data_IF_251372096940
#
_entry.id   IF_251372096940
#
_cell.length_a   1.000
_cell.length_b   1.000
_cell.length_c   1.000
_cell.angle_alpha   90.00
_cell.angle_beta   90.00
_cell.angle_gamma   90.00
#
_symmetry.space_group_name_H-M   'P 1'
#
loop_
_entity.id
_entity.type
_entity.pdbx_description
1 polymer ?
#
# COMPACT_ATOMS: atom_id res chain seq x y z
N UNK A 1 13.12 -24.87 2.70
CA UNK A 1 13.30 -26.11 1.33
C UNK A 1 12.37 -26.81 0.93
N UNK A 2 12.67 -26.80 -0.62
CA UNK A 2 11.23 -27.73 -1.08
C UNK A 2 11.22 -29.16 -0.76
N UNK A 3 10.17 -29.88 -0.79
CA UNK A 3 10.28 -31.17 -0.49
C UNK A 3 10.35 -32.17 -1.39
N UNK A 4 10.84 -31.93 -2.63
CA UNK A 4 10.89 -32.10 -3.89
C UNK A 4 12.23 -31.86 -4.61
N UNK A 5 13.07 -32.36 -4.78
CA UNK A 5 14.55 -32.22 -5.63
C UNK A 5 14.73 -31.50 -6.97
N UNK A 6 15.38 -30.66 -7.20
CA UNK A 6 15.04 -30.47 -8.68
C UNK A 6 14.74 -31.31 -10.14
N UNK A 7 14.28 -31.28 -10.54
CA UNK A 7 13.86 -32.36 -11.99
C UNK A 7 15.20 -32.36 -13.00
N UNK A 8 15.97 -31.42 -13.23
CA UNK A 8 16.75 -31.28 -13.93
C UNK A 8 18.29 -31.60 -13.98
N UNK A 9 18.78 -31.38 -11.74
CA UNK A 9 20.00 -31.72 -11.36
C UNK A 9 19.86 -32.63 -10.18
N UNK A 10 18.47 -32.84 -9.81
CA UNK A 10 18.38 -33.47 -8.67
C UNK A 10 18.95 -33.28 -7.36
N UNK A 11 18.99 -31.80 -7.53
CA UNK A 11 19.71 -31.09 -6.40
C UNK A 11 18.40 -30.47 -5.17
N UNK A 12 18.11 -30.20 -4.06
CA UNK A 12 17.57 -29.72 -3.43
C UNK A 12 17.40 -28.03 -3.51
N UNK A 13 16.61 -27.07 -3.25
CA UNK A 13 16.40 -25.96 -3.72
C UNK A 13 15.94 -25.07 -2.36
N UNK A 14 15.62 -24.05 -1.70
CA UNK A 14 14.46 -23.28 -1.35
C UNK A 14 13.75 -22.45 -2.28
N UNK A 15 11.94 -22.65 -1.74
CA UNK A 15 11.30 -21.80 -2.60
C UNK A 15 11.20 -20.13 -2.30
N UNK A 16 12.08 -19.78 -1.54
CA UNK A 16 12.79 -18.71 -2.03
C UNK A 16 14.20 -18.25 -2.21
N UNK A 17 14.44 -17.62 -3.57
CA UNK A 17 15.69 -17.17 -4.12
C UNK A 17 15.37 -15.67 -4.50
N UNK A 18 16.99 -15.65 -4.79
CA UNK A 18 16.88 -14.08 -5.57
C UNK A 18 17.54 -14.10 -6.43
N UNK A 19 17.48 -12.89 -7.60
CA UNK A 19 18.13 -12.78 -8.64
C UNK A 19 19.40 -12.11 -9.11
N UNK A 20 19.98 -11.91 -8.03
CA UNK A 20 21.29 -11.54 -7.49
C UNK A 20 21.65 -11.16 -5.97
N UNK A 21 22.81 -11.29 -5.52
CA UNK A 21 22.99 -10.74 -3.85
C UNK A 21 24.33 -11.99 -3.46
N UNK A 22 24.65 -11.62 -1.98
CA UNK A 22 25.50 -12.92 -1.52
C UNK A 22 25.33 -14.01 -1.53
N UNK A 23 24.34 -14.82 -1.46
CA UNK A 23 24.00 -16.39 -1.84
C UNK A 23 24.52 -16.70 -3.10
N UNK A 24 25.15 -16.58 -3.87
CA UNK A 24 25.44 -17.06 -4.55
C UNK A 24 26.76 -17.63 -4.15
N UNK A 25 26.82 -19.31 -5.29
CA UNK A 25 28.11 -19.81 -4.66
C UNK A 25 28.28 -20.75 -6.16
N UNK A 26 29.54 -21.18 -6.67
CA UNK A 26 29.66 -21.46 -7.83
C UNK A 26 30.09 -23.04 -7.97
N UNK A 27 30.09 -23.73 -6.49
CA UNK A 27 30.17 -25.06 -6.96
C UNK A 27 28.75 -26.16 -6.40
N UNK A 28 28.69 -25.25 -5.02
CA UNK A 28 27.23 -25.71 -4.49
C UNK A 28 26.24 -25.09 -4.55
N UNK A 29 24.66 -25.09 -5.08
CA UNK A 29 23.51 -24.25 -4.85
C UNK A 29 23.44 -24.13 -3.06
N UNK A 30 23.16 -23.03 -2.91
CA UNK A 30 23.41 -22.54 -1.38
C UNK A 30 22.20 -22.88 -0.55
N UNK A 31 21.63 -24.31 -0.18
CA UNK A 31 20.20 -24.77 0.79
C UNK A 31 20.39 -24.68 2.66
N UNK A 32 19.15 -23.31 2.54
CA UNK A 32 19.69 -23.44 3.82
C UNK A 32 19.38 -24.18 4.86
N UNK A 33 19.91 -24.80 5.68
CA UNK A 33 19.81 -25.97 5.86
C UNK A 33 18.44 -26.64 7.29
N UNK A 34 17.88 -27.17 7.05
CA UNK A 34 16.52 -27.42 7.81
C UNK A 34 16.60 -27.66 9.27
N UNK A 35 18.06 -27.95 9.67
CA UNK A 35 18.21 -28.38 11.35
C UNK A 35 19.17 -26.96 11.71
N UNK A 36 19.30 -25.90 10.94
CA UNK A 36 20.02 -25.06 11.58
C UNK A 36 19.61 -24.17 13.13
N UNK A 37 19.89 -23.94 14.02
CA UNK A 37 19.60 -23.22 15.30
C UNK A 37 18.70 -22.06 15.42
N UNK A 38 18.24 -21.11 15.84
CA UNK A 38 16.73 -20.20 15.62
C UNK A 38 17.66 -19.26 15.42
N UNK A 39 19.15 -18.25 15.62
CA UNK A 39 20.13 -17.86 15.10
C UNK A 39 20.39 -18.06 14.08
N UNK A 40 20.76 -19.20 13.74
CA UNK A 40 21.32 -19.79 12.00
C UNK A 40 20.12 -19.52 10.95
N UNK A 41 18.65 -19.68 11.72
CA UNK A 41 17.68 -19.30 11.02
C UNK A 41 17.24 -18.28 10.55
N UNK A 42 17.31 -16.82 10.99
CA UNK A 42 17.27 -15.70 10.34
C UNK A 42 18.31 -15.03 10.15
N UNK A 43 19.11 -15.60 9.82
CA UNK A 43 20.62 -14.60 8.91
C UNK A 43 20.19 -16.02 7.83
N UNK A 44 19.46 -16.83 7.04
CA UNK A 44 20.21 -17.89 6.01
C UNK A 44 20.34 -16.81 4.75
N UNK A 45 20.99 -17.14 4.49
CA UNK A 45 21.23 -16.09 2.77
C UNK A 45 20.36 -17.82 1.50
N UNK A 46 19.86 -17.08 1.05
CA UNK A 46 19.30 -17.61 -0.01
C UNK A 46 19.71 -17.58 -1.14
N UNK A 47 19.79 -18.85 -2.24
CA UNK A 47 20.63 -19.16 -3.49
C UNK A 47 20.22 -18.10 -4.45
N UNK A 48 21.25 -17.39 -5.13
CA UNK A 48 21.11 -16.12 -6.10
C UNK A 48 21.94 -16.27 -7.18
N UNK A 49 21.51 -16.37 -8.39
CA UNK A 49 21.72 -16.49 -9.52
C UNK A 49 22.98 -15.58 -10.23
N UNK A 50 22.94 -14.32 -9.87
CA UNK A 50 24.04 -13.62 -9.85
C UNK A 50 25.16 -12.96 -8.90
N UNK A 51 26.50 -13.18 -8.30
CA UNK A 51 27.24 -12.89 -7.58
C UNK A 51 27.14 -12.08 -7.24
N UNK A 52 26.37 -10.92 -6.06
CA UNK A 52 27.25 -9.77 -5.39
C UNK A 52 27.52 -9.66 -4.39
N UNK A 53 28.01 -8.17 -3.38
CA UNK A 53 27.62 -8.35 -2.09
C UNK A 53 26.55 -8.30 -1.20
N UNK A 54 25.93 -7.56 -2.04
CA UNK A 54 24.44 -7.04 -1.81
C UNK A 54 23.44 -7.37 -3.27
N UNK A 55 22.28 -7.49 -2.54
CA UNK A 55 20.72 -7.76 -3.64
C UNK A 55 20.66 -6.03 -4.24
N UNK A 56 20.77 -6.30 -5.47
CA UNK A 56 19.88 -4.60 -5.87
C UNK A 56 18.34 -4.86 -5.87
N UNK A 57 18.05 -3.71 -5.75
CA UNK A 57 16.76 -3.71 -5.69
C UNK A 57 16.11 -4.05 -6.82
N UNK A 58 14.05 -4.45 -6.63
CA UNK A 58 13.35 -5.25 -7.79
C UNK A 58 13.18 -3.66 -8.32
N UNK A 59 12.63 -3.55 -9.82
CA UNK A 59 12.19 -3.29 -10.76
C UNK A 59 10.62 -2.77 -10.76
N UNK A 60 10.09 -4.07 -10.60
CA UNK A 60 8.62 -4.57 -10.46
C UNK A 60 7.79 -3.39 -9.66
N UNK A 61 6.57 -3.07 -10.41
CA UNK A 61 5.64 -2.57 -9.96
C UNK A 61 5.20 -2.76 -8.43
N UNK A 62 4.89 -2.04 -7.61
CA UNK A 62 4.50 -1.95 -6.31
C UNK A 62 3.17 -1.92 -5.90
N UNK A 63 2.21 -2.61 -5.27
CA UNK A 63 0.95 -2.44 -4.80
C UNK A 63 0.82 -0.95 -3.58
N UNK A 64 0.04 -0.65 -4.24
CA UNK A 64 -0.67 0.83 -2.93
C UNK A 64 -1.92 0.06 -2.44
N UNK A 65 -2.05 0.16 -0.81
CA UNK A 65 -3.11 0.00 -0.21
C UNK A 65 -3.63 1.23 0.22
N UNK A 66 -4.82 1.64 -0.02
CA UNK A 66 -5.74 2.93 0.86
C UNK A 66 -6.63 2.78 1.76
N UNK A 67 -7.07 3.34 2.94
CA UNK A 67 -8.30 3.48 3.42
C UNK A 67 -8.67 4.84 3.82
N UNK A 68 -9.83 5.50 3.44
CA UNK A 68 -9.84 6.32 3.31
C UNK A 68 -11.43 6.54 3.15
N UNK A 69 -12.50 7.65 3.18
CA UNK A 69 -13.56 8.15 2.33
C UNK A 69 -14.28 7.07 1.07
N UNK A 70 -15.07 6.23 1.30
CA UNK A 70 -15.53 5.18 0.61
C UNK A 70 -16.05 6.37 -0.76
N UNK A 71 -15.61 5.48 -1.63
CA UNK A 71 -16.15 5.83 -3.26
C UNK A 71 -14.80 6.83 -3.56
N UNK A 72 -14.78 7.91 -3.36
CA UNK A 72 -13.25 8.78 -3.42
C UNK A 72 -12.49 8.17 -3.67
N UNK A 73 -11.54 6.96 -2.43
CA UNK A 73 -10.19 6.73 -2.19
C UNK A 73 -10.29 5.31 -3.36
N UNK A 74 -11.52 4.70 -2.76
CA UNK A 74 -11.63 3.59 -3.82
C UNK A 74 -11.15 3.93 -5.36
N UNK A 75 -11.61 4.95 -5.79
CA UNK A 75 -11.79 5.77 -7.65
C UNK A 75 -10.43 6.09 -7.82
N UNK A 76 -9.81 6.79 -6.64
CA UNK A 76 -8.47 7.52 -7.33
C UNK A 76 -7.17 6.14 -6.86
N UNK A 77 -7.42 5.00 -6.16
CA UNK A 77 -6.38 4.30 -6.23
C UNK A 77 -6.69 2.98 -6.90
N UNK A 78 -7.43 2.85 -7.80
CA UNK A 78 -7.80 1.79 -8.94
C UNK A 78 -7.02 1.85 -10.31
N UNK A 79 -6.55 0.62 -10.54
CA UNK A 79 -5.71 0.47 -11.85
C UNK A 79 -3.95 0.46 -11.33
N UNK A 80 -3.32 0.82 -12.22
CA UNK A 80 -1.86 1.49 -12.18
C UNK A 80 -1.26 2.42 -12.41
N UNK A 81 -0.61 2.88 -11.71
CA UNK A 81 -0.31 4.78 -11.93
C UNK A 81 0.88 4.89 -11.89
N UNK A 82 1.82 6.05 -12.03
CA UNK A 82 3.20 5.98 -11.49
C UNK A 82 3.41 6.68 -9.91
N UNK A 83 4.96 6.32 -9.56
CA UNK A 83 4.99 6.41 -7.83
C UNK A 83 4.65 8.00 -7.89
N UNK A 84 4.91 9.28 -8.59
CA UNK A 84 4.42 10.26 -8.58
C UNK A 84 3.17 11.04 -8.34
N UNK A 85 1.91 9.79 -8.50
CA UNK A 85 0.83 9.98 -8.79
C UNK A 85 0.50 9.71 -7.34
N UNK A 86 0.66 9.22 -6.16
CA UNK A 86 0.58 8.86 -4.90
C UNK A 86 0.20 10.37 -3.89
N UNK A 87 1.55 10.90 -4.01
CA UNK A 87 1.48 12.11 -3.03
C UNK A 87 0.31 13.32 -4.07
N UNK A 88 0.05 13.36 -5.00
CA UNK A 88 -0.78 13.95 -5.65
C UNK A 88 -2.69 13.89 -5.05
N UNK A 89 -2.66 12.04 -5.19
CA UNK A 89 -3.48 11.82 -4.88
C UNK A 89 -4.26 12.10 -3.70
N UNK A 90 -3.24 11.67 -2.61
CA UNK A 90 -3.00 11.81 -1.24
C UNK A 90 -3.92 13.35 -0.79
N UNK A 91 -2.83 14.82 -1.43
CA UNK A 91 -3.34 15.80 -1.60
C UNK A 91 -4.81 16.12 -1.81
N UNK A 92 -5.22 15.52 -3.08
CA UNK A 92 -7.03 15.52 -3.11
C UNK A 92 -7.80 15.03 -2.45
N UNK A 93 -7.61 13.76 -1.87
CA UNK A 93 -8.68 13.16 -0.86
C UNK A 93 -8.36 14.30 0.53
N UNK A 94 -7.35 14.40 0.82
CA UNK A 94 -7.08 15.47 1.89
C UNK A 94 -7.10 16.68 2.06
N UNK A 95 -7.69 17.60 1.02
CA UNK A 95 -8.11 18.40 0.65
C UNK A 95 -6.91 19.63 1.01
N UNK A 96 -5.53 19.29 0.30
CA UNK A 96 -4.68 19.90 1.01
C UNK A 96 -4.09 20.72 -0.07
N UNK A 97 -3.35 21.89 0.46
CA UNK A 97 -2.80 22.95 -1.03
C UNK A 97 -3.79 22.89 -2.22
N UNK A 98 -3.63 23.13 -3.72
CA UNK A 98 -4.74 23.70 -4.35
C UNK A 98 -5.91 22.61 -4.42
N UNK A 99 -6.00 21.64 -3.58
CA UNK A 99 -7.48 21.23 -3.43
C UNK A 99 -8.27 21.37 -2.48
N UNK A 100 -7.78 22.50 -1.31
CA UNK A 100 -8.74 22.85 -0.84
C UNK A 100 -10.06 24.03 -0.87
N UNK A 101 -10.30 24.46 -2.36
CA UNK A 101 -10.86 24.97 -2.98
C UNK A 101 -11.89 24.01 -3.01
N UNK A 102 -11.72 22.84 -3.89
CA UNK A 102 -12.78 22.06 -4.34
C UNK A 102 -13.49 21.46 -3.01
N UNK A 103 -12.84 21.03 -1.86
CA UNK A 103 -13.21 20.39 -0.52
C UNK A 103 -14.29 21.67 -0.29
N UNK A 104 -13.68 23.37 0.08
CA UNK A 104 -14.93 23.98 0.25
C UNK A 104 -16.27 24.32 -0.44
N UNK A 105 -16.37 23.72 -1.67
CA UNK A 105 -16.72 24.26 -2.22
C UNK A 105 -18.08 22.94 -2.34
N UNK A 106 -17.63 21.76 -2.39
CA UNK A 106 -18.13 20.74 -2.11
C UNK A 106 -19.26 20.79 -0.69
N UNK A 107 -18.20 21.82 0.68
CA UNK A 107 -18.97 21.47 1.79
C UNK A 107 -20.07 22.44 1.43
N UNK A 108 -19.72 24.01 1.21
CA UNK A 108 -20.92 25.12 0.71
C UNK A 108 -22.14 24.14 -0.35
N UNK A 109 -21.62 23.38 -1.02
CA UNK A 109 -22.96 22.55 -1.48
C UNK A 109 -23.15 21.60 -1.00
N UNK A 110 -22.83 21.53 -0.36
CA UNK A 110 -23.95 20.13 1.12
C UNK A 110 -24.37 21.09 2.41
N UNK A 111 -23.49 22.40 2.09
CA UNK A 111 -24.85 23.43 3.13
C UNK A 111 -25.83 23.85 2.37
N UNK A 112 -25.80 24.06 1.02
CA UNK A 112 -27.06 24.60 0.26
C UNK A 112 -28.13 23.40 0.13
N UNK A 113 -27.69 22.26 -0.35
CA UNK A 113 -28.33 21.26 0.03
C UNK A 113 -29.39 20.58 1.14
N UNK A 114 -28.73 21.08 1.93
CA UNK A 114 -29.33 20.75 3.43
C UNK A 114 -30.40 22.26 3.46
N UNK A 115 -29.65 23.33 3.41
CA UNK A 115 -30.68 24.20 3.41
C UNK A 115 -32.23 24.09 2.87
N UNK A 116 -31.81 23.68 1.39
CA UNK A 116 -33.03 23.23 0.28
C UNK A 116 -33.84 22.21 0.64
N UNK A 117 -33.07 20.70 1.32
CA UNK A 117 -33.81 19.72 2.26
C UNK A 117 -34.81 20.22 3.56
N UNK A 118 -34.03 20.86 4.15
CA UNK A 118 -34.55 21.64 5.56
C UNK A 118 -35.74 22.43 4.76
N UNK A 119 -35.91 23.13 3.80
CA UNK A 119 -36.84 24.40 3.88
C UNK A 119 -38.37 23.33 2.62
N UNK A 120 -37.61 22.21 2.33
CA UNK A 120 -38.65 21.54 1.16
C UNK A 120 -39.30 20.48 2.97
N UNK A 121 -38.43 20.18 3.49
CA UNK A 121 -39.19 19.49 4.72
C UNK A 121 -39.78 20.50 5.71
N UNK A 122 -39.48 21.90 5.94
CA UNK A 122 -40.21 22.79 6.53
C UNK A 122 -41.73 23.30 5.94
N UNK A 123 -41.72 23.23 4.68
CA UNK A 123 -43.10 23.28 3.73
C UNK A 123 -43.78 21.68 4.13
N UNK A 124 -43.55 20.59 4.39
CA UNK A 124 -43.85 19.47 4.39
C UNK A 124 -44.38 19.70 6.44
N UNK A 125 -43.59 19.83 6.96
CA UNK A 125 -43.56 19.99 8.01
C UNK A 125 -44.10 21.11 9.26
N UNK A 126 -45.08 21.67 9.57
CA UNK A 126 -45.55 22.81 10.65
C UNK A 126 -45.04 21.51 11.77
N UNK A 127 -44.15 21.86 12.42
CA UNK A 127 -44.14 21.07 13.89
C UNK A 127 -42.61 20.01 14.06
N UNK A 128 -41.49 20.78 14.88
CA UNK A 128 -40.37 19.81 15.02
C UNK A 128 -39.01 20.21 14.40
N UNK A 129 -38.16 21.15 14.67
CA UNK A 129 -36.71 21.30 13.98
C UNK A 129 -36.12 19.77 15.15
N UNK A 130 -35.22 19.42 13.65
CA UNK A 130 -34.32 18.17 13.92
C UNK A 130 -32.67 19.16 12.90
N UNK A 131 -31.72 19.99 13.75
CA UNK A 131 -30.57 20.55 13.10
C UNK A 131 -29.89 19.15 12.69
N UNK A 132 -29.39 19.72 11.07
CA UNK A 132 -28.25 18.67 10.43
C UNK A 132 -26.84 18.31 11.56
N UNK A 133 -26.33 17.53 11.98
CA UNK A 133 -25.29 16.86 12.70
C UNK A 133 -24.17 17.03 11.51
N UNK A 134 -23.17 18.14 11.03
CA UNK A 134 -22.35 18.07 10.48
C UNK A 134 -21.34 16.93 10.81
N UNK A 135 -21.47 15.74 10.65
CA UNK A 135 -20.45 15.07 11.14
C UNK A 135 -18.73 15.43 11.02
N UNK A 136 -18.02 16.01 10.94
CA UNK A 136 -16.40 16.12 10.45
C UNK A 136 -16.24 14.76 11.25
N UNK A 137 -16.11 13.90 9.91
CA UNK A 137 -15.50 12.57 10.02
C UNK A 137 -14.16 13.04 10.32
N UNK A 138 -13.48 12.58 11.13
CA UNK A 138 -11.90 12.66 11.42
C UNK A 138 -11.48 11.69 10.23
N UNK A 139 -10.78 12.25 8.88
CA UNK A 139 -10.35 11.35 8.23
C UNK A 139 -9.02 11.31 8.54
N UNK A 140 -8.83 9.72 8.89
CA UNK A 140 -8.06 8.57 8.86
C UNK A 140 -7.56 8.09 7.55
N UNK A 141 -6.33 8.52 6.97
CA UNK A 141 -5.80 8.37 5.52
C UNK A 141 -4.63 7.17 6.05
N UNK A 142 -4.47 5.87 5.49
CA UNK A 142 -3.58 5.15 6.00
C UNK A 142 -2.82 4.35 4.76
N UNK A 143 -1.94 5.03 4.78
CA UNK A 143 -0.95 4.03 3.33
C UNK A 143 -0.11 3.62 3.71
N UNK A 144 0.01 2.31 2.96
CA UNK A 144 1.58 1.31 3.14
C UNK A 144 1.24 1.11 1.21
N UNK A 145 2.60 2.02 0.97
CA UNK A 145 3.85 1.55 -0.25
C UNK A 145 4.50 0.90 0.85
N UNK A 146 4.82 -0.63 -0.05
CA UNK A 146 5.70 -1.63 -0.13
C UNK A 146 6.86 -1.06 -1.01
N UNK A 147 7.64 -0.68 -0.59
CA UNK A 147 9.00 -0.46 -1.04
C UNK A 147 9.92 -1.19 0.14
N UNK A 148 9.77 -2.58 -0.12
CA UNK A 148 10.26 -3.52 0.27
C UNK A 148 12.20 -3.13 0.41
N UNK A 149 12.49 -2.63 -0.24
CA UNK A 149 13.95 -2.53 -0.19
C UNK A 149 14.27 -0.71 0.09
N UNK A 150 13.14 -0.02 0.85
CA UNK A 150 14.13 1.55 1.46
C UNK A 150 14.13 1.77 2.42
N UNK A 151 14.29 0.84 3.38
CA UNK A 151 14.14 0.83 4.77
C UNK A 151 14.55 -0.13 5.63
N UNK A 152 16.28 0.40 4.94
CA UNK A 152 17.41 -0.27 5.94
C UNK A 152 18.66 0.03 5.39
N UNK A 153 18.95 1.64 4.85
CA UNK A 153 19.89 2.24 5.02
C UNK A 153 20.27 3.31 5.60
N UNK A 154 20.69 3.20 7.08
CA UNK A 154 20.96 4.30 8.34
C UNK A 154 22.07 3.25 9.01
#
# INVERSE_FOLDING_TARGET
>A
VDVKPSDVDGLPYSTLLYGNGPGHSAEHRLVPMLNATDAETHNRLHGAAVPRQWATHGGEDVPVYAAGPPGITQALFSGTFDQSFVPHAIAYVACLAEHAERCRRQDAEAANRSNSDAAFAADKAGVLGVGPSSQVTRFSLRFFVFDFIQTLVF
#
